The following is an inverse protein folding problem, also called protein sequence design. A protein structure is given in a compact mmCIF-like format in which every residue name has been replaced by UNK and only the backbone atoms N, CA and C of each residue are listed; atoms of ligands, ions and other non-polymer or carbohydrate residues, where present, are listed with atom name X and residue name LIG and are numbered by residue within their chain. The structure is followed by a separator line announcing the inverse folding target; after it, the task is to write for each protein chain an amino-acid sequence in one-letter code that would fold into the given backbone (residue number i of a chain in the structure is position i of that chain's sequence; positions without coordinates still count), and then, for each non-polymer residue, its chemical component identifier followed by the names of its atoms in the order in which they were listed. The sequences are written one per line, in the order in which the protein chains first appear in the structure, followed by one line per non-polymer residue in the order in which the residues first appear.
data_IF_401233841450
#
_entry.id   IF_401233841450
#
_cell.length_a   1.000
_cell.length_b   1.000
_cell.length_c   1.000
_cell.angle_alpha   90.00
_cell.angle_beta   90.00
_cell.angle_gamma   90.00
#
_symmetry.space_group_name_H-M   'P 1'
#
loop_
_entity.id
_entity.type
_entity.pdbx_description
1 polymer ?
#
# COMPACT_ATOMS: atom_id res chain seq x y z
N UNK A 1 -20.40 -16.19 32.06
CA UNK A 1 -18.71 -16.90 32.07
C UNK A 1 -17.91 -16.63 30.89
N UNK A 2 -16.94 -15.37 30.68
CA UNK A 2 -16.64 -15.03 29.68
C UNK A 2 -15.60 -15.75 29.07
N UNK A 3 -15.78 -16.31 28.14
CA UNK A 3 -14.32 -16.84 26.94
C UNK A 3 -13.99 -15.93 26.81
N UNK A 4 -12.91 -15.62 27.27
CA UNK A 4 -11.65 -14.71 26.35
C UNK A 4 -11.07 -15.62 25.63
N UNK A 5 -11.83 -15.48 24.44
CA UNK A 5 -10.86 -16.10 23.48
C UNK A 5 -9.49 -15.56 23.02
N UNK A 6 -8.24 -16.31 23.79
CA UNK A 6 -7.07 -16.43 23.46
C UNK A 6 -6.80 -15.66 22.08
N UNK A 7 -7.47 -14.31 21.60
CA UNK A 7 -6.69 -14.10 20.37
C UNK A 7 -5.14 -14.62 20.35
N UNK A 8 -4.68 -16.10 19.38
CA UNK A 8 -3.41 -16.12 19.08
C UNK A 8 -2.84 -15.32 18.52
N UNK A 9 -1.93 -14.52 19.40
CA UNK A 9 -1.10 -13.23 18.42
C UNK A 9 0.35 -14.10 17.90
N UNK A 10 -0.14 -13.47 16.53
CA UNK A 10 0.90 -14.40 15.47
C UNK A 10 2.58 -13.20 16.14
N UNK A 11 3.27 -14.30 16.06
CA UNK A 11 4.54 -13.54 15.83
C UNK A 11 5.17 -12.20 15.00
N UNK A 12 6.11 -11.67 15.05
CA UNK A 12 6.38 -10.72 13.87
C UNK A 12 7.00 -11.92 12.63
N UNK A 13 7.70 -12.69 12.67
CA UNK A 13 8.20 -13.33 12.09
C UNK A 13 6.78 -13.61 10.72
N UNK A 14 5.49 -14.53 11.75
CA UNK A 14 4.83 -14.96 11.06
C UNK A 14 3.79 -13.79 10.06
N UNK A 15 4.11 -12.52 10.76
CA UNK A 15 3.23 -11.19 10.51
C UNK A 15 4.68 -10.62 8.77
N UNK A 16 5.37 -10.84 8.73
CA UNK A 16 6.40 -10.63 7.76
C UNK A 16 6.29 -12.25 6.72
N UNK A 17 6.29 -13.03 7.46
CA UNK A 17 5.95 -14.15 6.26
C UNK A 17 4.42 -14.15 5.79
N UNK A 18 3.40 -14.00 6.30
CA UNK A 18 2.04 -13.73 5.95
C UNK A 18 1.35 -12.53 5.11
N UNK A 19 2.17 -11.34 5.49
CA UNK A 19 1.95 -9.90 4.38
C UNK A 19 2.13 -10.17 3.38
N UNK A 20 1.14 -10.00 2.65
CA UNK A 20 1.58 -9.89 1.04
C UNK A 20 0.33 -8.31 0.53
N UNK A 21 0.64 -8.04 -0.66
CA UNK A 21 0.17 -6.78 -1.23
C UNK A 21 -1.28 -7.68 -1.75
N UNK A 22 -2.31 -7.56 -1.09
CA UNK A 22 -3.63 -8.10 -1.40
C UNK A 22 -4.26 -7.16 -2.23
N UNK A 23 -4.45 -7.69 -3.53
CA UNK A 23 -5.40 -6.92 -4.31
C UNK A 23 -6.96 -7.42 -5.17
N UNK A 24 -7.54 -8.03 -4.04
CA UNK A 24 -9.20 -8.34 -4.25
C UNK A 24 -9.36 -8.13 -2.46
N UNK A 25 -10.62 -7.55 -2.37
CA UNK A 25 -11.09 -7.22 -1.24
C UNK A 25 -12.26 -7.66 -0.76
N UNK A 26 -12.53 -8.34 0.54
CA UNK A 26 -14.30 -8.38 0.83
C UNK A 26 -14.91 -7.15 1.21
N UNK A 27 -16.19 -6.98 1.68
CA UNK A 27 -17.10 -6.21 1.75
C UNK A 27 -16.64 -6.09 3.10
N UNK A 28 -16.44 -6.66 3.77
CA UNK A 28 -16.45 -6.84 5.65
C UNK A 28 -15.64 -5.48 5.91
N UNK A 29 -16.25 -4.84 6.82
CA UNK A 29 -15.85 -3.27 7.07
C UNK A 29 -14.91 -3.73 8.48
N UNK A 30 -13.71 -2.97 8.13
CA UNK A 30 -12.93 -2.42 9.33
C UNK A 30 -13.43 -1.18 9.99
N UNK A 31 -13.14 -1.51 10.98
CA UNK A 31 -13.87 -0.13 12.36
C UNK A 31 -12.66 0.94 12.42
N UNK A 32 -13.68 2.17 12.55
CA UNK A 32 -12.54 2.91 13.03
C UNK A 32 -11.72 2.94 13.90
N UNK A 33 -12.39 2.10 15.39
CA UNK A 33 -11.52 1.89 16.25
C UNK A 33 -9.92 1.33 16.16
N UNK A 34 -9.79 -0.07 15.30
CA UNK A 34 -9.23 -0.59 14.89
C UNK A 34 -8.05 0.47 14.00
N UNK A 35 -8.80 1.11 12.67
CA UNK A 35 -8.26 1.68 11.81
C UNK A 35 -7.08 2.68 13.04
N UNK A 36 -7.53 3.63 14.11
CA UNK A 36 -6.66 4.67 14.59
C UNK A 36 -5.73 3.75 15.84
N UNK A 37 -6.19 2.55 16.42
CA UNK A 37 -4.80 1.82 17.49
C UNK A 37 -4.27 1.26 16.60
N UNK A 38 -4.16 0.77 14.53
CA UNK A 38 -3.44 0.57 14.42
C UNK A 38 -2.11 1.94 13.88
N UNK A 39 -2.84 3.02 13.66
CA UNK A 39 -2.06 4.38 12.98
C UNK A 39 -1.19 4.69 14.51
N UNK A 40 -1.65 4.05 15.63
CA UNK A 40 -1.20 4.95 16.55
C UNK A 40 0.36 4.27 17.18
N UNK A 41 -0.54 2.42 16.61
CA UNK A 41 0.96 1.85 17.07
C UNK A 41 2.26 1.99 16.26
N UNK A 42 1.38 2.13 15.07
CA UNK A 42 2.57 2.66 13.58
C UNK A 42 3.28 3.71 13.64
N UNK A 43 2.79 5.01 15.02
CA UNK A 43 3.59 6.03 15.38
C UNK A 43 4.92 5.48 16.03
N UNK A 44 5.17 4.70 16.46
CA UNK A 44 5.90 3.93 17.24
C UNK A 44 7.26 3.76 16.11
N UNK A 45 7.41 3.63 15.07
CA UNK A 45 8.25 3.66 13.71
C UNK A 45 9.35 4.63 14.26
N UNK A 46 10.33 4.41 14.17
CA UNK A 46 12.02 4.86 13.88
C UNK A 46 11.35 5.88 12.98
N UNK A 47 12.25 7.45 13.07
CA UNK A 47 12.80 8.43 12.12
C UNK A 47 13.45 9.03 12.47
N UNK A 48 14.74 9.65 11.31
CA UNK A 48 15.58 10.32 11.73
C UNK A 48 15.54 11.83 12.69
N UNK A 49 16.12 11.76 14.27
CA UNK A 49 15.94 12.72 14.56
C UNK A 49 14.61 12.97 15.30
N UNK A 50 13.73 11.93 15.31
CA UNK A 50 12.38 11.71 15.53
C UNK A 50 11.25 12.80 15.27
N UNK A 51 11.82 12.58 13.71
CA UNK A 51 10.70 14.05 12.76
C UNK A 51 9.66 13.50 12.44
N UNK A 52 9.24 12.13 12.70
CA UNK A 52 7.85 11.69 12.65
C UNK A 52 6.88 12.40 11.05
N UNK A 53 7.83 12.66 10.06
CA UNK A 53 7.68 12.97 9.27
C UNK A 53 5.92 12.39 8.27
N UNK A 54 5.47 11.96 8.89
CA UNK A 54 4.22 10.93 7.93
C UNK A 54 2.85 11.74 8.52
N UNK A 55 2.34 11.92 7.55
CA UNK A 55 1.03 12.94 7.25
C UNK A 55 -0.21 11.38 7.02
N UNK A 56 -1.25 11.18 7.69
CA UNK A 56 -1.83 10.21 7.21
C UNK A 56 -3.03 10.70 7.16
N UNK A 57 -4.37 10.58 6.00
CA UNK A 57 -5.25 10.74 5.71
C UNK A 57 -6.09 9.35 5.61
N UNK A 58 -7.21 9.37 6.52
CA UNK A 58 -8.14 8.20 6.44
C UNK A 58 -9.76 8.02 5.72
N UNK A 59 -10.10 6.87 4.40
CA UNK A 59 -11.00 6.95 4.22
C UNK A 59 -11.78 5.50 4.64
N UNK A 60 -12.54 5.70 5.34
CA UNK A 60 -13.36 4.64 5.20
C UNK A 60 -15.04 4.68 5.70
N UNK A 61 -15.63 3.16 5.05
CA UNK A 61 -17.08 3.19 5.44
C UNK A 61 -17.79 4.77 4.09
N UNK A 62 -18.73 5.27 4.60
CA UNK A 62 -19.02 6.26 3.41
C UNK A 62 -18.02 7.36 3.15
N UNK A 63 -16.97 7.61 3.97
CA UNK A 63 -16.14 8.49 3.50
C UNK A 63 -15.58 7.74 2.43
N UNK A 64 -15.41 6.33 2.38
CA UNK A 64 -14.45 5.65 1.30
C UNK A 64 -16.04 6.13 0.06
N UNK A 65 -16.86 5.88 0.35
CA UNK A 65 -17.96 6.23 -1.03
C UNK A 65 -17.81 7.45 -1.79
N UNK A 66 -17.54 8.61 -0.67
CA UNK A 66 -18.10 9.71 -1.26
C UNK A 66 -16.44 9.88 -1.77
N UNK A 67 -14.92 9.06 -1.37
CA UNK A 67 -14.21 9.58 -2.50
C UNK A 67 -14.27 9.39 -3.77
N UNK A 68 -14.35 8.06 -3.64
CA UNK A 68 -15.15 7.51 -5.14
C UNK A 68 -16.25 8.02 -5.89
N UNK A 69 -16.90 8.58 -5.29
CA UNK A 69 -18.20 9.45 -6.27
C UNK A 69 -17.05 10.68 -6.26
N UNK A 70 -16.96 11.31 -5.51
CA UNK A 70 -15.70 12.54 -5.60
C UNK A 70 -14.90 12.53 -7.34
N UNK A 71 -13.68 11.20 -6.65
CA UNK A 71 -12.58 10.74 -7.86
C UNK A 71 -13.82 10.79 -9.44
N UNK A 72 -15.04 9.69 -9.41
CA UNK A 72 -15.89 9.41 -10.87
C UNK A 72 -16.20 11.30 -11.13
N UNK A 73 -16.26 11.87 -10.87
CA UNK A 73 -16.81 13.46 -10.92
C UNK A 73 -15.49 14.40 -11.28
N UNK A 74 -14.53 14.33 -11.00
CA UNK A 74 -13.52 14.82 -11.00
C UNK A 74 -12.86 15.53 -12.14
N UNK A 75 -13.08 16.81 -12.64
CA UNK A 75 -12.64 17.19 -13.81
C UNK A 75 -11.50 17.93 -14.22
N UNK A 76 -10.54 17.81 -13.00
CA UNK A 76 -9.31 18.30 -13.52
C UNK A 76 -8.26 18.08 -14.22
N UNK A 77 -7.03 17.69 -13.84
CA UNK A 77 -5.94 17.34 -14.93
C UNK A 77 -5.02 16.99 -13.66
N UNK A 78 -4.02 15.62 -13.66
CA UNK A 78 -2.98 15.38 -13.07
C UNK A 78 -1.94 15.21 -13.06
N UNK A 79 -1.20 14.99 -12.96
CA UNK A 79 0.60 14.66 -13.03
C UNK A 79 0.77 14.40 -11.70
N UNK A 80 2.20 13.22 -11.73
CA UNK A 80 2.96 13.19 -10.57
C UNK A 80 3.85 14.26 -10.46
N UNK A 81 4.14 14.33 -8.96
CA UNK A 81 5.00 15.15 -8.58
C UNK A 81 6.58 14.79 -8.65
N UNK A 82 6.46 13.26 -8.20
CA UNK A 82 7.55 12.24 -8.72
C UNK A 82 7.45 11.49 -9.44
N UNK A 83 8.67 11.18 -9.91
CA UNK A 83 8.55 9.28 -10.64
C UNK A 83 8.35 8.10 -9.90
N UNK A 84 7.57 7.38 -9.91
CA UNK A 84 7.61 6.19 -9.46
C UNK A 84 8.47 5.35 -10.03
N UNK A 85 8.98 5.29 -10.73
CA UNK A 85 10.10 4.01 -11.16
C UNK A 85 11.34 5.27 -11.88
N UNK A 86 12.57 4.59 -12.22
CA UNK A 86 13.40 5.60 -12.67
C UNK A 86 13.05 5.45 -14.19
N UNK A 87 13.13 6.24 -15.21
CA UNK A 87 13.23 6.13 -16.45
C UNK A 87 13.83 5.10 -17.29
N UNK A 88 14.84 4.35 -16.78
CA UNK A 88 15.59 3.72 -17.49
C UNK A 88 16.04 2.59 -16.11
N UNK A 89 15.40 1.64 -16.02
CA UNK A 89 15.46 0.49 -15.03
C UNK A 89 16.58 -0.05 -15.57
N UNK A 90 17.72 -0.67 -14.68
CA UNK A 90 19.11 -1.42 -14.91
C UNK A 90 18.28 -2.75 -14.29
N UNK A 91 19.05 -3.90 -15.02
CA UNK A 91 19.10 -5.31 -14.07
C UNK A 91 19.72 -4.97 -12.68
N UNK A 92 19.38 -6.16 -12.06
CA UNK A 92 18.25 -6.51 -11.82
C UNK A 92 17.01 -6.39 -11.92
N UNK A 93 16.83 -4.96 -11.54
CA UNK A 93 15.38 -4.93 -11.22
C UNK A 93 14.25 -4.54 -12.45
N UNK A 94 14.94 -4.47 -13.23
CA UNK A 94 13.97 -4.42 -14.19
C UNK A 94 13.08 -5.89 -14.46
N UNK A 95 14.12 -7.03 -14.34
CA UNK A 95 13.72 -8.60 -14.58
C UNK A 95 12.63 -8.69 -13.37
N UNK A 96 13.21 -8.31 -12.14
CA UNK A 96 12.20 -8.43 -11.16
C UNK A 96 10.81 -7.43 -10.97
N UNK A 97 10.45 -6.18 -12.14
CA UNK A 97 9.62 -5.57 -11.78
C UNK A 97 8.89 -6.80 -13.12
N UNK A 98 9.36 -6.51 -14.39
CA UNK A 98 8.98 -7.08 -15.38
C UNK A 98 8.10 -8.89 -15.31
N UNK A 99 8.76 -9.89 -14.01
CA UNK A 99 8.49 -10.96 -13.76
C UNK A 99 7.04 -11.06 -12.95
N UNK A 100 7.21 -9.95 -12.08
CA UNK A 100 5.90 -10.20 -10.85
C UNK A 100 4.48 -9.70 -11.45
N UNK A 101 4.64 -8.65 -12.94
CA UNK A 101 3.92 -7.96 -13.97
C UNK A 101 3.41 -9.63 -14.33
N UNK A 102 4.26 -9.82 -15.11
CA UNK A 102 3.30 -11.05 -15.62
C UNK A 102 2.84 -12.53 -14.56
N UNK A 103 3.12 -13.14 -13.32
CA UNK A 103 3.26 -13.43 -12.20
C UNK A 103 1.55 -13.11 -12.38
N UNK A 104 1.70 -11.74 -11.86
CA UNK A 104 -0.04 -11.19 -11.73
C UNK A 104 -0.89 -11.53 -13.07
N UNK A 105 -0.89 -10.69 -14.00
CA UNK A 105 -1.81 -10.77 -14.93
C UNK A 105 -1.95 -12.52 -15.24
N UNK A 106 -0.71 -13.14 -15.68
CA UNK A 106 -1.34 -15.16 -15.58
C UNK A 106 -2.00 -15.41 -14.67
N UNK A 107 -1.69 -14.73 -13.41
CA UNK A 107 -2.84 -15.14 -12.42
C UNK A 107 -4.29 -15.33 -12.77
N UNK A 108 -4.73 -14.29 -13.26
CA UNK A 108 -6.24 -13.93 -13.64
C UNK A 108 -6.02 -14.62 -15.15
N UNK A 109 -5.59 -14.88 -16.00
CA UNK A 109 -5.75 -15.53 -17.14
C UNK A 109 -5.66 -13.83 -17.87
N UNK A 110 -5.16 -13.12 -17.72
CA UNK A 110 -4.93 -11.66 -18.60
C UNK A 110 -3.08 -12.52 -19.40
N UNK A 111 -3.70 -12.09 -21.11
CA UNK A 111 -2.38 -12.40 -21.53
C UNK A 111 -1.72 -11.05 -21.92
N UNK A 112 -0.60 -11.46 -22.18
CA UNK A 112 0.56 -10.54 -22.86
C UNK A 112 -0.40 -9.17 -23.80
N UNK A 113 -0.75 -9.92 -24.65
CA UNK A 113 -1.38 -9.14 -25.77
C UNK A 113 -2.46 -8.17 -25.41
N UNK A 114 -3.12 -8.73 -24.25
CA UNK A 114 -4.12 -8.00 -23.86
C UNK A 114 -3.98 -6.56 -22.91
N UNK A 115 -3.52 -5.48 -23.84
CA UNK A 115 -3.41 -4.65 -23.39
C UNK A 115 -4.62 -3.66 -22.97
N UNK A 116 -5.58 -3.64 -23.08
CA UNK A 116 -6.38 -3.38 -22.42
C UNK A 116 -7.74 -3.95 -21.07
N UNK A 117 -7.38 -5.28 -20.90
CA UNK A 117 -7.30 -5.99 -20.10
C UNK A 117 -6.31 -5.54 -18.96
N UNK A 118 -5.22 -5.55 -19.27
CA UNK A 118 -3.69 -5.11 -18.23
C UNK A 118 -4.29 -3.08 -17.55
N UNK A 119 -4.43 -2.83 -18.65
CA UNK A 119 -4.84 -1.39 -18.32
C UNK A 119 -6.01 -1.10 -17.14
N UNK A 120 -7.28 -1.93 -17.45
CA UNK A 120 -8.47 -1.54 -16.47
C UNK A 120 -7.95 -2.79 -14.76
N UNK A 121 -7.15 -3.42 -15.16
CA UNK A 121 -6.45 -4.43 -13.95
C UNK A 121 -5.81 -3.21 -13.31
N UNK A 122 -4.67 -2.64 -13.56
CA UNK A 122 -3.92 -1.55 -13.49
C UNK A 122 -4.70 0.13 -12.74
N UNK A 123 -6.51 0.09 -13.41
CA UNK A 123 -6.94 0.87 -12.46
C UNK A 123 -7.67 0.46 -11.68
N UNK A 124 -7.82 -0.65 -11.19
CA UNK A 124 -8.05 -1.06 -9.83
C UNK A 124 -7.40 -0.73 -8.72
N UNK A 125 -6.22 0.06 -9.20
CA UNK A 125 -5.64 0.46 -7.92
C UNK A 125 -6.19 2.00 -7.12
N UNK A 126 -6.75 2.61 -8.60
CA UNK A 126 -7.70 3.92 -8.65
C UNK A 126 -9.31 3.55 -6.95
N UNK A 127 -9.37 2.25 -7.20
CA UNK A 127 -10.59 1.87 -6.69
C UNK A 127 -10.03 1.18 -5.16
N UNK A 128 -8.78 1.34 -4.87
CA UNK A 128 -8.29 0.84 -3.33
C UNK A 128 -8.47 -1.17 -3.59
N UNK A 129 -8.63 -1.55 -4.99
CA UNK A 129 -9.04 -3.19 -5.24
C UNK A 129 -10.09 -3.30 -4.71
N UNK A 130 -11.34 -2.51 -4.40
CA UNK A 130 -12.64 -2.95 -4.25
C UNK A 130 -12.57 -2.98 -2.30
N UNK A 131 -11.30 -2.60 -1.34
CA UNK A 131 -11.09 -2.56 -0.12
C UNK A 131 -12.23 -1.85 0.62
N UNK A 132 -12.43 -2.11 1.79
CA UNK A 132 -13.85 -0.60 2.34
C UNK A 132 -13.27 0.45 3.22
N UNK A 133 -11.89 0.54 3.55
CA UNK A 133 -10.58 1.35 3.73
C UNK A 133 -9.47 1.93 3.05
N UNK A 134 -9.17 2.43 3.36
CA UNK A 134 -7.68 3.39 2.66
C UNK A 134 -7.39 4.21 3.29
N UNK A 135 -5.74 4.73 3.40
CA UNK A 135 -5.05 5.76 3.49
C UNK A 135 -4.29 6.58 2.65
N UNK A 136 -4.30 7.70 2.61
CA UNK A 136 -3.47 8.23 1.84
C UNK A 136 -2.19 8.82 2.57
N UNK A 137 -0.46 8.82 2.64
CA UNK A 137 0.17 9.12 3.24
C UNK A 137 0.68 9.98 2.60
N UNK A 138 1.55 10.95 3.21
CA UNK A 138 1.68 12.41 2.65
C UNK A 138 3.06 12.69 3.71
N UNK A 139 3.55 13.65 2.69
CA UNK A 139 4.47 13.93 3.56
C UNK A 139 5.19 15.78 3.57
N UNK A 140 6.24 16.26 4.18
CA UNK A 140 6.04 17.84 4.05
C UNK A 140 7.22 17.70 2.77
N UNK A 141 7.04 18.94 1.93
CA UNK A 141 7.78 19.20 0.53
C UNK A 141 9.21 19.63 1.04
N UNK A 142 10.07 20.10 2.10
CA UNK A 142 10.99 20.27 2.61
C UNK A 142 11.47 18.75 2.88
N UNK A 143 10.88 17.88 2.90
CA UNK A 143 11.63 16.59 3.63
C UNK A 143 12.62 15.80 2.38
N UNK A 144 13.56 15.38 2.72
CA UNK A 144 14.71 14.35 1.79
C UNK A 144 14.37 12.94 1.85
N UNK A 145 15.07 12.43 0.88
CA UNK A 145 15.22 11.06 0.79
C UNK A 145 15.40 10.14 2.26
N UNK A 146 16.44 10.30 3.20
CA UNK A 146 15.80 9.88 4.63
C UNK A 146 14.62 10.07 5.27
N UNK A 147 13.71 10.86 4.86
CA UNK A 147 12.34 11.10 6.24
C UNK A 147 11.41 9.94 4.82
N UNK A 148 11.49 9.90 3.65
CA UNK A 148 11.15 8.90 2.86
C UNK A 148 11.01 7.56 3.08
N UNK A 149 12.26 7.40 3.22
CA UNK A 149 12.63 6.51 4.23
C UNK A 149 11.67 5.75 5.44
N UNK A 150 12.06 7.13 6.03
CA UNK A 150 10.86 6.99 7.66
C UNK A 150 9.88 6.94 7.44
N UNK A 151 8.61 7.17 5.76
CA UNK A 151 7.37 7.16 5.87
C UNK A 151 7.36 5.24 5.65
N UNK A 152 8.13 4.30 4.71
CA UNK A 152 8.72 3.01 4.37
C UNK A 152 8.54 2.05 5.45
N UNK A 153 8.75 2.74 7.05
CA UNK A 153 8.99 2.01 8.11
C UNK A 153 8.05 2.10 8.90
N UNK A 154 6.98 3.01 8.81
CA UNK A 154 5.27 3.60 9.15
C UNK A 154 4.74 2.72 8.71
N UNK A 155 4.52 2.69 7.00
CA UNK A 155 3.83 2.05 6.49
C UNK A 155 4.16 0.49 6.43
N UNK A 156 5.21 0.10 6.84
CA UNK A 156 5.36 -1.52 6.90
C UNK A 156 5.20 -1.81 7.93
N UNK A 157 5.45 -1.41 9.17
CA UNK A 157 4.73 -1.34 10.59
C UNK A 157 3.90 -1.31 10.94
N UNK A 158 2.75 -0.44 9.85
CA UNK A 158 1.35 -0.74 10.14
C UNK A 158 1.01 -1.64 9.28
N UNK A 159 1.80 -2.57 8.42
CA UNK A 159 0.96 -3.24 7.27
C UNK A 159 1.44 -4.92 8.20
N UNK A 160 2.73 -4.71 9.02
CA UNK A 160 2.44 -5.77 9.65
C UNK A 160 1.45 -6.01 11.23
N UNK A 161 1.41 -5.15 11.77
CA UNK A 161 0.44 -4.77 13.25
C UNK A 161 -1.37 -5.39 12.21
N UNK A 162 -1.40 -4.81 11.25
CA UNK A 162 -2.66 -5.26 10.43
C UNK A 162 -2.99 -6.71 10.85
N UNK A 163 -1.73 -7.53 10.10
CA UNK A 163 -1.99 -8.82 10.49
C UNK A 163 -2.05 -9.47 11.49
N UNK A 164 -1.95 -9.28 12.23
CA UNK A 164 -2.41 -9.19 13.71
C UNK A 164 -3.87 -9.40 14.00
N UNK A 165 -4.32 -8.16 13.64
CA UNK A 165 -5.72 -8.06 13.56
C UNK A 165 -6.48 -8.75 12.09
N UNK A 166 -5.43 -9.77 11.27
CA UNK A 166 -6.34 -10.62 10.10
C UNK A 166 -6.79 -9.75 9.55
N UNK A 167 -6.16 -8.18 9.29
CA UNK A 167 -6.16 -7.31 8.04
C UNK A 167 -5.26 -7.84 7.20
N UNK A 168 -5.61 -7.23 5.96
CA UNK A 168 -4.30 -7.25 5.07
C UNK A 168 -4.61 -6.00 3.99
N UNK A 169 -3.55 -5.83 3.51
CA UNK A 169 -3.37 -4.45 2.68
C UNK A 169 -2.27 -4.54 1.27
N UNK A 170 -2.27 -3.34 1.05
CA UNK A 170 -1.76 -3.30 -0.14
C UNK A 170 -1.48 -1.68 -0.39
N UNK A 171 0.24 -1.61 -0.25
CA UNK A 171 0.37 -0.28 -0.52
C UNK A 171 0.59 -0.18 -2.15
N UNK A 172 0.20 1.27 -2.88
CA UNK A 172 -0.01 1.76 -3.83
C UNK A 172 0.68 3.16 -4.41
N UNK A 173 1.67 2.94 -4.76
CA UNK A 173 2.46 3.98 -5.56
C UNK A 173 1.71 5.00 -6.21
N UNK A 174 0.67 4.13 -6.94
CA UNK A 174 -0.33 4.54 -8.05
C UNK A 174 -1.07 5.76 -7.88
N UNK A 175 -1.30 5.93 -6.73
CA UNK A 175 -2.27 7.32 -6.12
C UNK A 175 -1.40 8.34 -6.00
N UNK A 176 -0.08 8.60 -6.30
CA UNK A 176 1.25 9.83 -7.07
C UNK A 176 0.87 10.51 -8.08
N UNK A 177 0.07 9.41 -8.68
CA UNK A 177 -0.53 9.34 -10.32
C UNK A 177 -1.71 10.82 -10.44
N UNK A 178 -2.65 10.42 -9.01
CA UNK A 178 -3.83 11.53 -8.50
C UNK A 178 -3.73 12.21 -7.18
N UNK A 179 -2.09 13.14 -7.40
CA UNK A 179 -2.08 13.57 -6.41
C UNK A 179 -2.90 14.70 -5.96
N UNK A 180 -3.33 15.39 -7.07
CA UNK A 180 -4.36 16.90 -7.10
C UNK A 180 -5.32 16.10 -7.09
N UNK A 181 -5.60 15.57 -7.70
CA UNK A 181 -7.31 14.77 -6.86
C UNK A 181 -7.42 14.26 -5.58
N UNK A 182 -6.67 13.67 -4.56
CA UNK A 182 -6.39 13.39 -3.47
C UNK A 182 -6.42 14.69 -2.52
N UNK A 183 -5.31 15.49 -3.35
CA UNK A 183 -5.23 16.58 -2.06
C UNK A 183 -6.48 17.44 -2.00
N UNK A 184 -7.25 17.55 -3.41
CA UNK A 184 -8.58 18.36 -3.31
C UNK A 184 -9.36 17.70 -2.27
N UNK A 185 -9.66 16.70 -2.49
CA UNK A 185 -10.62 15.92 -1.33
C UNK A 185 -10.27 15.35 0.19
N UNK A 186 -9.11 15.58 0.18
CA UNK A 186 -8.11 15.41 1.61
C UNK A 186 -7.92 16.75 1.86
N UNK A 187 -8.41 18.24 1.32
CA UNK A 187 -7.91 19.19 1.79
C UNK A 187 -6.95 19.34 2.57
N UNK A 188 -5.22 18.22 1.48
CA UNK A 188 -4.46 18.30 2.11
C UNK A 188 -3.61 19.87 2.12
N UNK A 189 -2.89 20.02 3.29
CA UNK A 189 -2.03 21.28 2.84
C UNK A 189 -1.23 21.02 2.03
N UNK A 190 -0.96 22.48 0.97
CA UNK A 190 -0.23 23.03 -0.77
C UNK A 190 1.44 22.61 0.35
N UNK A 191 1.65 22.05 1.15
CA UNK A 191 3.07 22.53 1.69
C UNK A 191 3.80 20.96 1.77
N UNK A 192 2.21 20.00 1.78
CA UNK A 192 2.32 18.46 1.64
C UNK A 192 2.08 17.52 0.58
N UNK A 193 3.02 16.61 0.03
CA UNK A 193 3.21 15.93 -1.48
C UNK A 193 2.56 15.10 -0.57
N UNK A 194 1.79 13.81 -1.83
CA UNK A 194 1.22 12.43 -1.78
C UNK A 194 2.61 11.51 -2.00
N UNK A 195 2.91 10.91 -1.31
CA UNK A 195 3.82 9.72 -1.63
C UNK A 195 3.00 8.44 -1.77
N UNK A 196 2.12 8.08 -1.33
CA UNK A 196 1.27 6.84 -1.81
C UNK A 196 -0.09 6.98 -1.04
N UNK A 197 -0.87 5.54 -1.33
CA UNK A 197 -1.92 5.22 -0.54
C UNK A 197 -1.65 3.59 -0.04
N UNK A 198 -2.51 3.53 0.64
CA UNK A 198 -2.23 1.97 0.97
C UNK A 198 -4.30 1.71 1.09
N UNK A 199 -4.51 0.22 0.71
CA UNK A 199 -5.78 -0.75 0.29
C UNK A 199 -5.93 -1.19 1.43
N UNK A 200 -6.87 -1.13 2.59
CA UNK A 200 -7.02 -1.77 3.75
C UNK A 200 -8.29 -2.66 3.90
N UNK A 201 -8.05 -3.76 4.12
CA UNK A 201 -9.34 -4.90 4.81
C UNK A 201 -9.06 -6.35 4.88
N UNK A 202 -10.26 -6.79 4.44
CA UNK A 202 -9.81 -8.61 4.61
C UNK A 202 -10.20 -9.11 3.28
N UNK A 203 -8.75 -9.99 2.76
CA UNK A 203 -8.63 -10.40 1.67
C UNK A 203 -9.87 -11.61 1.16
N UNK A 204 -10.20 -11.33 -0.36
CA UNK A 204 -11.05 -12.43 -0.59
C UNK A 204 -10.17 -13.24 -0.86
N UNK A 205 -10.37 -14.87 -0.30
CA UNK A 205 -9.67 -15.94 -0.25
C UNK A 205 -9.96 -16.89 -1.63
N UNK A 206 -11.08 -16.33 -2.41
CA UNK A 206 -11.34 -16.77 -3.40
C UNK A 206 -11.03 -15.97 -4.68
N UNK A 207 -10.06 -15.19 -4.72
CA UNK A 207 -9.84 -14.56 -5.84
C UNK A 207 -8.30 -14.93 -6.02
N UNK A 208 -7.79 -15.51 -7.12
CA UNK A 208 -6.73 -15.51 -7.39
C UNK A 208 -5.87 -14.56 -7.92
N UNK A 209 -6.03 -13.62 -7.05
CA UNK A 209 -5.12 -12.54 -7.51
C UNK A 209 -4.23 -12.48 -5.92
N UNK A 210 -5.04 -13.09 -5.08
CA UNK A 210 -4.12 -13.10 -3.76
C UNK A 210 -3.72 -14.65 -3.76
N UNK A 211 -3.41 -15.58 -4.16
CA UNK A 211 -3.31 -16.95 -4.16
C UNK A 211 -1.54 -17.04 -4.79
N UNK A 212 -0.75 -16.25 -5.00
CA UNK A 212 0.76 -15.78 -5.37
C UNK A 212 1.42 -15.17 -4.58
N UNK A 213 2.03 -16.44 -4.28
CA UNK A 213 3.58 -15.09 -3.08
C UNK A 213 4.60 -14.70 -4.30
N UNK A 214 5.13 -13.73 -4.40
CA UNK A 214 6.30 -13.30 -4.90
C UNK A 214 7.93 -13.66 -4.02
N UNK A 215 8.48 -13.73 -5.12
CA UNK A 215 9.74 -14.43 -4.63
C UNK A 215 10.77 -13.20 -4.19
N UNK A 216 11.66 -14.19 -3.92
CA UNK A 216 13.13 -13.26 -3.45
C UNK A 216 13.97 -13.58 -4.00
N UNK A 217 15.08 -12.28 -4.27
CA UNK A 217 16.56 -12.73 -5.13
C UNK A 217 17.25 -13.48 -3.75
N UNK A 218 18.15 -13.93 -4.59
CA UNK A 218 18.97 -14.94 -3.40
C UNK A 218 20.05 -13.84 -2.77
N UNK A 219 19.97 -14.05 -1.51
CA UNK A 219 20.47 -13.30 -0.40
C UNK A 219 22.69 -13.02 -1.18
N UNK A 220 22.77 -13.47 -1.44
CA UNK A 220 24.42 -13.41 -2.45
C UNK A 220 24.40 -12.29 -3.42
N UNK A 221 22.97 -12.15 -3.84
CA UNK A 221 22.70 -11.27 -4.99
C UNK A 221 22.61 -9.86 -4.29
N UNK A 222 22.80 -9.49 -3.15
CA UNK A 222 22.38 -8.38 -2.68
C UNK A 222 23.17 -7.88 -1.24
N UNK A 223 23.53 -8.68 -0.77
CA UNK A 223 23.87 -9.02 0.45
C UNK A 223 25.18 -9.24 0.60
N UNK A 224 26.57 -8.75 0.96
CA UNK A 224 28.15 -9.12 1.23
C UNK A 224 28.20 -9.15 3.00
N UNK A 225 29.10 -9.97 3.48
CA UNK A 225 29.50 -10.04 4.60
C UNK A 225 30.92 -10.10 4.59
N UNK A 226 31.69 -8.62 5.34
CA UNK A 226 32.85 -8.44 5.12
C UNK A 226 33.44 -9.17 5.46
N UNK A 227 34.18 -9.97 5.77
CA UNK A 227 35.55 -11.52 6.40
C UNK A 227 37.06 -10.42 5.90
N UNK A 228 37.18 -9.45 6.92
CA UNK A 228 38.42 -8.96 7.21
C UNK A 228 39.64 -9.92 7.52
#
# INVERSE_FOLDING_TARGET
SDVYKRQVMISVTEAVENRQSVRSFTKKQVSDETLKSLIIKSSRSPSGGNLQPWRIYVVNGDTMKSFLDFQNNWKGSDKPEYPIYPEKLKEPYRTSRFKIGEQLYSSIGIDRSDSQARVDQMLKNFTFFGAPAGLFCYVDRQMNQPQWSDLGMFLQTFMLLAQEEGIDTCAQESWSLRQKMVSEFTEADEEHMLFCGMAIGYRDTTSPLNNYKTDRRLLDSWCTFINK
#
